data_IF_195084337075
#
_entry.id   IF_195084337075
#
_cell.length_a   1.000
_cell.length_b   1.000
_cell.length_c   1.000
_cell.angle_alpha   90.00
_cell.angle_beta   90.00
_cell.angle_gamma   90.00
#
_symmetry.space_group_name_H-M   'P 1'
#
loop_
_entity.id
_entity.type
_entity.pdbx_description
1 polymer ?
#
# COMPACT_ATOMS: atom_id res chain seq x y z
N UNK A 1 -18.83 7.83 -7.89
CA UNK A 1 -17.97 6.65 -8.70
C UNK A 1 -16.34 6.62 -8.78
N UNK A 2 -15.95 6.07 -7.10
CA UNK A 2 -14.51 6.44 -7.40
C UNK A 2 -13.48 4.82 -7.96
N UNK A 3 -14.45 4.25 -9.06
CA UNK A 3 -13.97 2.87 -9.24
C UNK A 3 -12.34 3.23 -9.88
N UNK A 4 -11.15 2.85 -9.34
CA UNK A 4 -10.04 3.51 -10.02
C UNK A 4 -8.78 4.44 -9.10
N UNK A 5 -9.15 4.41 -8.03
CA UNK A 5 -8.09 5.16 -7.28
C UNK A 5 -7.91 4.03 -6.56
N UNK A 6 -6.10 4.02 -6.30
CA UNK A 6 -5.44 2.85 -6.21
C UNK A 6 -4.09 3.56 -5.44
N UNK A 7 -4.20 3.53 -3.89
CA UNK A 7 -2.66 3.59 -3.15
C UNK A 7 -1.53 3.39 -3.48
N UNK A 8 -1.28 2.31 -4.08
CA UNK A 8 -0.25 1.79 -4.71
C UNK A 8 -0.63 1.17 -6.02
N UNK A 9 0.28 0.44 -6.78
CA UNK A 9 0.59 -0.62 -7.81
C UNK A 9 1.66 -0.77 -8.18
N UNK A 10 1.85 -2.30 -8.84
CA UNK A 10 3.23 -2.22 -9.64
C UNK A 10 2.48 -1.98 -11.26
N UNK A 11 3.34 -1.01 -12.02
CA UNK A 11 3.38 -1.14 -13.15
C UNK A 11 4.40 -1.68 -13.94
N UNK A 12 4.18 -2.48 -15.13
CA UNK A 12 4.91 -3.15 -16.12
C UNK A 12 5.25 -1.99 -16.76
N UNK A 13 6.68 -1.76 -17.39
CA UNK A 13 7.22 -1.15 -18.03
C UNK A 13 7.08 -1.88 -19.66
N UNK A 14 6.53 -2.99 -19.74
CA UNK A 14 6.85 -3.61 -21.21
C UNK A 14 5.14 -3.70 -21.32
N UNK A 15 4.50 -4.27 -22.15
CA UNK A 15 3.50 -4.49 -22.26
C UNK A 15 2.91 -6.03 -22.61
N UNK A 16 3.96 -6.71 -23.14
CA UNK A 16 4.41 -8.13 -22.92
C UNK A 16 4.86 -8.89 -21.74
N UNK A 17 5.30 -8.22 -21.16
CA UNK A 17 6.15 -8.80 -19.50
C UNK A 17 5.99 -7.89 -18.61
N UNK A 18 5.56 -8.71 -17.32
CA UNK A 18 5.11 -7.93 -15.87
C UNK A 18 6.51 -7.40 -15.27
N UNK A 19 8.00 -7.73 -15.79
CA UNK A 19 8.91 -7.11 -15.55
C UNK A 19 10.03 -6.97 -16.81
N UNK A 20 11.16 -5.96 -16.42
CA UNK A 20 10.78 -4.91 -15.34
C UNK A 20 9.57 -3.83 -15.25
N UNK A 21 9.34 -3.42 -14.20
CA UNK A 21 8.33 -2.78 -13.69
C UNK A 21 9.01 -1.53 -12.91
N UNK A 22 7.85 -0.92 -12.16
CA UNK A 22 7.86 0.57 -11.30
C UNK A 22 7.06 -0.20 -10.39
N UNK A 23 6.75 0.79 -9.05
CA UNK A 23 5.98 0.81 -8.19
C UNK A 23 5.35 2.42 -8.25
N UNK A 24 4.10 2.62 -8.68
CA UNK A 24 3.45 3.37 -8.76
C UNK A 24 2.47 4.16 -7.58
N UNK A 25 2.68 5.28 -6.54
CA UNK A 25 1.89 5.22 -5.22
C UNK A 25 1.87 7.22 -5.23
N UNK A 26 0.14 7.17 -4.63
CA UNK A 26 -0.06 8.69 -4.51
C UNK A 26 1.03 8.78 -3.63
N UNK A 27 1.40 10.30 -4.38
CA UNK A 27 2.13 11.45 -3.29
C UNK A 27 1.17 12.14 -1.95
N UNK A 28 1.07 11.11 -0.89
CA UNK A 28 0.27 11.25 0.35
C UNK A 28 0.95 13.41 0.94
N UNK A 29 1.46 13.34 0.81
CA UNK A 29 1.98 14.56 1.28
C UNK A 29 1.54 16.04 0.18
N UNK A 30 0.61 15.95 -1.01
CA UNK A 30 0.55 16.52 -1.91
C UNK A 30 -1.09 16.59 -1.59
N UNK A 31 -1.62 15.92 -0.92
CA UNK A 31 -2.88 15.60 -0.47
C UNK A 31 -3.15 17.20 0.44
N UNK A 32 -4.52 17.69 0.69
CA UNK A 32 -5.84 17.81 -0.10
C UNK A 32 -5.56 18.60 -1.54
N UNK A 33 -4.34 19.59 -1.79
CA UNK A 33 -4.31 20.28 -3.00
C UNK A 33 -3.79 20.06 -3.92
N UNK A 34 -3.30 18.39 -4.23
CA UNK A 34 -3.03 18.19 -5.45
C UNK A 34 -3.00 16.28 -5.36
N UNK A 35 -3.55 15.48 -6.30
CA UNK A 35 -3.37 14.12 -6.26
C UNK A 35 -2.31 14.09 -7.35
N UNK A 36 -1.26 13.29 -6.88
CA UNK A 36 0.33 13.08 -7.61
C UNK A 36 0.45 11.86 -7.58
N UNK A 37 0.68 11.24 -8.59
CA UNK A 37 1.40 9.57 -8.92
C UNK A 37 2.58 10.18 -8.74
N UNK A 38 3.70 9.38 -8.40
CA UNK A 38 5.10 8.91 -8.34
C UNK A 38 5.39 7.43 -8.39
N UNK A 39 6.29 6.90 -9.63
CA UNK A 39 6.64 6.03 -10.18
C UNK A 39 8.40 5.81 -9.41
N UNK A 40 8.12 4.92 -8.45
CA UNK A 40 9.92 4.31 -7.48
C UNK A 40 10.07 3.45 -8.59
N UNK A 41 11.39 3.76 -8.80
CA UNK A 41 12.27 2.51 -9.54
C UNK A 41 13.42 1.77 -9.01
N UNK A 42 13.73 2.26 -7.83
CA UNK A 42 14.43 1.46 -6.80
C UNK A 42 14.20 1.79 -5.26
N UNK A 43 14.79 0.69 -4.63
CA UNK A 43 14.65 0.69 -2.99
C UNK A 43 14.77 1.95 -2.35
N UNK A 44 15.65 2.74 -3.02
CA UNK A 44 16.37 3.83 -1.90
C UNK A 44 14.52 5.26 -2.38
N UNK A 45 14.19 4.81 -3.61
CA UNK A 45 13.27 5.92 -3.76
C UNK A 45 12.41 5.30 -2.60
N UNK A 46 11.73 4.06 -2.79
CA UNK A 46 10.47 3.24 -1.42
C UNK A 46 10.96 4.09 -0.71
N UNK A 47 12.16 3.25 0.08
CA UNK A 47 12.70 4.37 1.66
C UNK A 47 12.57 5.56 2.21
N UNK A 48 12.88 6.40 0.62
CA UNK A 48 12.60 7.78 1.21
C UNK A 48 10.98 8.29 1.04
N UNK A 49 10.39 7.90 -0.24
CA UNK A 49 8.51 7.90 0.02
C UNK A 49 8.12 7.11 1.07
N UNK A 50 8.81 6.41 2.51
CA UNK A 50 8.40 5.81 3.52
C UNK A 50 9.01 6.92 4.49
N UNK A 51 9.76 7.24 4.52
CA UNK A 51 10.35 8.26 5.35
C UNK A 51 10.10 9.17 5.25
N UNK A 52 9.46 10.21 4.27
CA UNK A 52 8.90 11.70 4.21
C UNK A 52 7.66 11.44 3.98
N UNK A 53 7.10 10.21 4.33
CA UNK A 53 5.85 9.96 4.48
C UNK A 53 5.05 10.59 3.44
N UNK A 54 5.49 10.20 1.93
CA UNK A 54 4.40 10.20 1.02
C UNK A 54 3.72 8.88 0.96
N UNK A 55 4.24 7.56 1.64
CA UNK A 55 3.15 6.64 1.40
C UNK A 55 3.47 6.65 3.24
N UNK A 56 2.06 6.00 3.67
CA UNK A 56 1.78 5.86 5.37
C UNK A 56 0.37 4.85 5.06
N UNK A 57 -0.20 4.46 6.25
CA UNK A 57 -0.37 3.21 6.46
C UNK A 57 -0.07 2.59 6.14
N UNK A 58 -0.33 1.61 8.02
CA UNK A 58 0.16 0.04 8.34
C UNK A 58 0.02 -0.75 7.22
N UNK A 59 -1.07 -1.12 5.96
CA UNK A 59 -1.22 -2.50 5.42
C UNK A 59 -0.14 -1.92 3.91
N UNK A 60 -0.41 -0.42 3.41
CA UNK A 60 0.35 0.18 2.61
C UNK A 60 2.39 0.01 2.73
N UNK A 61 2.12 0.69 3.81
CA UNK A 61 3.61 0.25 4.17
C UNK A 61 4.29 -0.66 4.25
N UNK A 62 3.38 -2.01 4.19
CA UNK A 62 4.14 -3.54 3.88
C UNK A 62 3.92 -3.75 2.66
N UNK A 63 2.65 -3.02 1.97
CA UNK A 63 3.12 -3.60 0.04
C UNK A 63 4.12 -2.86 -0.63
N UNK A 64 4.18 -1.89 0.08
CA UNK A 64 5.35 -0.87 -0.40
C UNK A 64 6.39 -1.68 -0.44
N UNK A 65 6.88 -2.26 1.03
CA UNK A 65 7.84 -3.05 1.12
C UNK A 65 8.18 -4.04 0.69
N UNK A 66 7.03 -5.06 0.49
CA UNK A 66 7.12 -6.00 -0.55
C UNK A 66 7.30 -5.84 -2.36
N UNK A 67 6.63 -5.00 -2.53
CA UNK A 67 7.43 -4.23 -4.09
C UNK A 67 8.40 -4.06 -4.29
N UNK A 68 8.95 -3.27 -3.21
CA UNK A 68 10.82 -2.33 -3.10
C UNK A 68 11.60 -3.88 -3.06
N UNK A 69 11.35 -4.97 -2.58
CA UNK A 69 12.15 -6.27 -2.41
C UNK A 69 12.30 -6.83 -4.21
N UNK A 70 11.22 -6.39 -4.59
CA UNK A 70 11.20 -6.97 -5.94
C UNK A 70 12.22 -6.17 -6.90
N UNK A 71 12.11 -4.46 -6.60
CA UNK A 71 12.61 -3.93 -7.24
C UNK A 71 14.31 -4.11 -7.13
N UNK A 72 14.40 -4.41 -6.43
CA UNK A 72 16.06 -5.08 -6.09
C UNK A 72 16.31 -6.28 -6.57
N UNK A 73 15.45 -7.29 -6.81
CA UNK A 73 15.38 -8.40 -7.43
C UNK A 73 15.54 -8.26 -8.93
N UNK A 74 14.56 -6.92 -9.46
CA UNK A 74 15.12 -6.60 -10.97
C UNK A 74 16.29 -5.63 -11.19
N UNK A 75 16.80 -4.93 -9.98
CA UNK A 75 18.28 -4.51 -10.31
C UNK A 75 19.25 -5.39 -10.28
N UNK A 76 18.91 -6.20 -9.07
CA UNK A 76 20.25 -7.58 -9.54
C UNK A 76 20.20 -8.29 -10.51
N UNK A 77 19.01 -8.96 -11.06
CA UNK A 77 18.92 -9.53 -12.49
C UNK A 77 19.85 -8.84 -14.12
N UNK A 78 19.42 -7.15 -13.86
CA UNK A 78 19.90 -6.21 -14.81
C UNK A 78 20.94 -6.41 -14.66
N UNK A 79 22.07 -6.13 -12.80
CA UNK A 79 22.85 -5.77 -12.89
C UNK A 79 24.35 -7.25 -12.91
N UNK A 80 23.78 -8.30 -12.80
CA UNK A 80 24.09 -9.72 -12.86
C UNK A 80 24.75 -10.04 -11.44
N UNK A 81 24.03 -9.64 -10.33
CA UNK A 81 24.28 -9.80 -9.11
C UNK A 81 22.98 -11.05 -8.17
N UNK A 82 23.66 -11.07 -6.92
CA UNK A 82 22.82 -12.38 -6.63
C UNK A 82 21.56 -11.77 -5.77
N UNK A 83 20.84 -12.27 -6.45
CA UNK A 83 19.11 -11.69 -6.08
C UNK A 83 19.23 -12.12 -4.80
N UNK A 84 18.94 -13.41 -3.82
CA UNK A 84 19.46 -13.62 -2.78
C UNK A 84 20.00 -12.53 -1.71
N UNK A 85 21.32 -12.01 -2.43
CA UNK A 85 22.09 -11.16 -1.45
C UNK A 85 21.23 -10.04 -1.39
N UNK A 86 21.01 -9.02 -2.81
CA UNK A 86 20.04 -8.15 -2.99
C UNK A 86 18.79 -7.45 -2.23
N UNK A 87 17.84 -9.14 -2.09
CA UNK A 87 16.72 -9.23 -1.36
C UNK A 87 17.24 -8.92 -0.06
N UNK A 88 17.91 -9.54 0.67
CA UNK A 88 18.33 -9.48 1.97
C UNK A 88 18.84 -7.73 2.21
N UNK A 89 19.94 -7.11 1.54
CA UNK A 89 20.37 -5.95 1.98
C UNK A 89 19.29 -5.05 1.41
N UNK A 90 18.22 -5.52 0.48
CA UNK A 90 16.99 -3.98 0.33
C UNK A 90 15.90 -4.52 1.86
N UNK A 91 15.74 -5.42 2.33
CA UNK A 91 15.20 -5.08 3.45
C UNK A 91 15.58 -4.85 4.63
N UNK A 92 16.68 -5.03 4.60
CA UNK A 92 17.78 -4.73 5.97
C UNK A 92 17.40 -2.76 5.67
N UNK A 93 17.51 -2.21 4.70
CA UNK A 93 17.98 -0.83 4.32
C UNK A 93 16.17 -0.24 4.88
N UNK A 94 15.09 -1.50 4.40
CA UNK A 94 13.78 -0.74 4.47
C UNK A 94 13.10 -1.19 5.55
N UNK A 95 14.10 -1.92 6.75
CA UNK A 95 13.34 -2.15 8.27
C UNK A 95 13.91 -0.55 9.25
N UNK A 96 14.72 -0.24 8.40
CA UNK A 96 15.79 1.51 9.04
C UNK A 96 14.72 2.63 8.94
N UNK A 97 13.81 2.54 7.99
CA UNK A 97 12.92 3.69 7.45
C UNK A 97 12.15 4.31 8.65
N UNK A 98 11.39 2.78 9.22
CA UNK A 98 10.23 2.69 10.33
C UNK A 98 10.32 1.79 11.38
N UNK A 99 11.10 1.51 12.22
CA UNK A 99 11.54 0.37 13.24
C UNK A 99 10.43 0.02 13.93
N UNK A 100 9.23 0.51 13.85
CA UNK A 100 7.70 0.12 14.60
C UNK A 100 6.79 -0.09 13.88
N UNK A 101 6.71 0.11 12.63
CA UNK A 101 5.97 -0.52 11.59
C UNK A 101 6.21 -1.94 11.40
N UNK A 102 5.13 -2.51 12.13
CA UNK A 102 4.67 -3.86 12.46
C UNK A 102 4.46 -4.40 10.78
N UNK A 103 3.75 -3.65 9.77
CA UNK A 103 3.13 -4.49 8.74
C UNK A 103 4.42 -4.39 8.18
N UNK A 104 5.37 -3.45 8.48
CA UNK A 104 6.21 -3.06 7.03
C UNK A 104 7.82 -4.67 7.15
N UNK A 105 7.46 -4.90 8.57
CA UNK A 105 8.31 -5.92 9.01
C UNK A 105 7.85 -7.25 8.15
N UNK A 106 6.32 -7.61 7.60
CA UNK A 106 5.41 -8.22 7.96
C UNK A 106 5.30 -8.21 5.95
N UNK A 107 5.12 -7.93 5.40
CA UNK A 107 5.85 -7.35 3.81
C UNK A 107 7.36 -8.03 3.70
N UNK A 108 8.32 -7.55 4.10
CA UNK A 108 9.92 -8.03 3.87
C UNK A 108 10.11 -9.05 4.16
N UNK A 109 9.29 -9.70 5.44
CA UNK A 109 9.90 -11.08 5.83
C UNK A 109 9.14 -12.07 4.54
N UNK A 110 7.94 -12.16 4.53
CA UNK A 110 7.06 -12.63 3.59
C UNK A 110 7.98 -12.93 2.07
N UNK A 111 8.39 -11.46 1.80
CA UNK A 111 9.17 -11.55 0.54
C UNK A 111 10.86 -12.12 0.71
N UNK A 112 11.45 -11.78 1.48
CA UNK A 112 12.80 -12.26 2.05
C UNK A 112 12.63 -14.34 2.14
N UNK A 113 11.64 -14.56 2.73
CA UNK A 113 11.14 -15.90 3.27
C UNK A 113 11.01 -16.47 1.37
N UNK A 114 10.45 -15.78 0.42
CA UNK A 114 10.25 -16.51 -0.66
C UNK A 114 11.55 -16.55 -1.52
N UNK A 115 11.92 -15.84 -1.41
CA UNK A 115 13.48 -15.49 -1.64
C UNK A 115 14.37 -16.54 -1.66
N UNK A 116 14.45 -17.04 -0.29
CA UNK A 116 14.89 -17.83 0.37
C UNK A 116 14.64 -19.79 -0.13
N UNK A 117 13.49 -19.75 -0.49
CA UNK A 117 12.48 -20.73 -1.11
C UNK A 117 12.68 -21.42 -2.48
N UNK A 118 12.79 -19.88 -2.81
CA UNK A 118 12.85 -19.96 -4.65
C UNK A 118 13.48 -20.84 -5.73
N UNK A 119 13.77 -21.88 -6.00
CA UNK A 119 14.59 -22.52 -7.26
C UNK A 119 14.43 -21.93 -8.35
N UNK A 120 14.31 -20.97 -8.52
CA UNK A 120 14.58 -20.33 -9.95
C UNK A 120 15.30 -19.47 -9.92
N UNK A 121 15.29 -19.15 -10.79
CA UNK A 121 17.17 -17.78 -11.27
C UNK A 121 16.44 -17.56 -12.46
N UNK A 122 17.59 -16.22 -12.79
CA UNK A 122 16.87 -15.14 -13.59
C UNK A 122 16.12 -14.19 -13.28
N UNK A 123 15.15 -14.08 -14.63
CA UNK A 123 13.91 -13.48 -14.71
C UNK A 123 12.98 -14.54 -13.95
N UNK A 124 12.92 -15.26 -14.28
CA UNK A 124 11.64 -16.58 -13.37
C UNK A 124 11.85 -16.55 -11.80
N UNK A 125 13.23 -16.33 -11.32
CA UNK A 125 12.96 -15.96 -9.52
C UNK A 125 11.92 -14.13 -9.59
N UNK A 126 12.73 -13.09 -10.22
CA UNK A 126 11.97 -12.06 -10.28
C UNK A 126 10.28 -11.88 -10.09
N UNK A 127 9.87 -12.65 -11.48
CA UNK A 127 8.52 -13.11 -11.53
C UNK A 127 7.92 -13.65 -10.31
N UNK A 128 8.65 -14.68 -9.92
CA UNK A 128 7.80 -15.43 -8.86
C UNK A 128 7.12 -14.72 -7.50
N UNK A 129 8.98 -14.17 -7.58
CA UNK A 129 9.06 -12.81 -6.31
C UNK A 129 7.44 -12.01 -6.54
N UNK A 130 7.56 -11.08 -7.64
CA UNK A 130 6.49 -10.10 -7.92
C UNK A 130 5.11 -10.94 -7.53
N UNK A 131 4.57 -12.03 -8.13
CA UNK A 131 3.75 -12.91 -7.84
C UNK A 131 3.72 -13.08 -6.01
N UNK A 132 4.28 -13.15 -5.32
CA UNK A 132 4.45 -13.14 -3.85
C UNK A 132 3.86 -11.82 -3.41
N UNK A 133 4.83 -10.71 -3.98
CA UNK A 133 4.16 -9.59 -3.38
C UNK A 133 2.81 -8.95 -3.73
N UNK A 134 2.33 -9.49 -5.19
CA UNK A 134 0.88 -9.13 -5.84
C UNK A 134 -0.15 -10.06 -4.84
N UNK A 135 0.15 -11.37 -4.35
CA UNK A 135 -0.29 -11.98 -3.63
C UNK A 135 -0.61 -11.40 -2.04
N UNK A 136 0.51 -10.82 -1.37
CA UNK A 136 -0.02 -10.16 0.01
C UNK A 136 -0.84 -8.78 -0.61
N UNK A 137 -0.46 -7.93 -1.53
CA UNK A 137 -1.33 -6.91 -1.55
C UNK A 137 -2.65 -7.26 -1.95
N UNK A 138 -3.16 -8.37 -2.77
CA UNK A 138 -4.39 -7.94 -2.98
C UNK A 138 -5.18 -9.40 -1.53
N UNK A 139 -4.14 -9.57 -0.75
CA UNK A 139 -4.77 -10.30 0.53
C UNK A 139 -5.17 -9.06 1.65
N UNK A 140 -4.59 -8.16 1.45
CA UNK A 140 -4.58 -6.87 2.19
C UNK A 140 -6.02 -6.59 1.57
N UNK A 141 -6.64 -6.09 0.20
CA UNK A 141 -7.54 -6.11 -0.36
C UNK A 141 -8.91 -6.91 -0.04
N UNK A 142 -8.71 -7.76 -0.16
CA UNK A 142 -9.66 -8.89 0.66
C UNK A 142 -9.95 -8.80 1.88
N UNK A 143 -8.80 -8.48 2.55
CA UNK A 143 -9.29 -8.41 4.24
C UNK A 143 -9.58 -6.79 4.71
N UNK A 144 -9.59 -5.97 3.91
CA UNK A 144 -10.28 -4.56 3.08
C UNK A 144 -11.77 -4.85 3.41
N UNK A 145 -11.87 -5.14 2.03
CA UNK A 145 -13.52 -5.68 1.83
C UNK A 145 -13.95 -6.35 2.89
N UNK A 146 -13.75 -7.09 3.13
CA UNK A 146 -14.23 -8.12 4.01
C UNK A 146 -14.29 -6.77 5.68
N UNK A 147 -13.54 -6.62 6.13
CA UNK A 147 -14.03 -5.34 7.59
C UNK A 147 -14.85 -4.65 6.55
N UNK A 148 -15.26 -3.95 5.27
CA UNK A 148 -15.82 -3.13 5.38
C UNK A 148 -17.39 -4.05 5.21
N UNK A 149 -17.19 -4.97 4.46
CA UNK A 149 -18.78 -6.00 4.73
C UNK A 149 -19.10 -6.26 6.29
N UNK A 150 -18.46 -6.54 7.04
CA UNK A 150 -19.02 -7.19 8.63
C UNK A 150 -19.40 -5.49 8.97
N UNK A 151 -18.14 -4.73 9.18
CA UNK A 151 -18.31 -3.01 9.64
C UNK A 151 -19.45 -2.42 9.53
N UNK A 152 -20.15 -2.44 7.58
CA UNK A 152 -21.56 -1.82 7.74
C UNK A 152 -22.30 -2.48 7.83
N UNK A 153 -22.64 -3.97 8.46
CA UNK A 153 -24.04 -4.89 9.56
C UNK A 153 -24.18 -4.27 10.59
N UNK A 154 -22.93 -3.33 11.04
CA UNK A 154 -23.11 -2.57 12.57
C UNK A 154 -23.50 -1.32 12.31
N UNK A 155 -23.77 -0.57 11.32
CA UNK A 155 -23.98 0.91 10.84
C UNK A 155 -25.71 1.21 10.38
N UNK A 156 -26.45 1.41 11.28
CA UNK A 156 -27.68 1.62 11.10
C UNK A 156 -27.77 3.18 9.58
N UNK A 157 -29.10 3.00 9.11
CA UNK A 157 -29.01 4.11 8.37
C UNK A 157 -29.20 5.61 9.01
N UNK A 158 -28.45 6.46 8.69
CA UNK A 158 -28.78 7.85 9.32
C UNK A 158 -27.77 7.91 10.44
N UNK A 159 -26.82 6.86 10.68
CA UNK A 159 -25.74 7.12 11.23
C UNK A 159 -24.89 8.22 11.28
N UNK A 160 -24.41 8.83 12.52
CA UNK A 160 -23.54 9.87 12.66
C UNK A 160 -21.93 9.30 13.20
N UNK A 161 -21.12 9.25 12.65
CA UNK A 161 -19.81 8.25 13.09
C UNK A 161 -18.95 9.40 13.32
N UNK A 162 -17.83 9.77 14.55
CA UNK A 162 -16.55 9.95 14.29
C UNK A 162 -15.46 9.28 14.42
N UNK A 163 -14.68 9.47 13.72
CA UNK A 163 -13.35 8.88 12.81
C UNK A 163 -12.23 9.53 13.54
N UNK A 164 -10.82 9.22 13.43
CA UNK A 164 -9.58 9.20 13.70
C UNK A 164 -8.32 9.22 12.87
N UNK A 165 -7.51 9.73 12.51
CA UNK A 165 -6.88 9.45 11.51
C UNK A 165 -6.91 9.45 9.93
N UNK A 166 -6.41 8.42 9.49
CA UNK A 166 -6.83 8.14 8.02
C UNK A 166 -6.37 6.52 8.25
N UNK A 167 -7.23 5.90 7.46
CA UNK A 167 -7.90 4.31 7.71
C UNK A 167 -8.76 3.83 6.86
N UNK A 168 -8.98 4.91 5.13
CA UNK A 168 -9.47 4.57 3.96
C UNK A 168 -8.24 3.66 3.01
N UNK A 169 -8.87 4.17 2.17
CA UNK A 169 -7.76 3.56 0.31
C UNK A 169 -6.71 4.47 0.22
N UNK A 170 -6.40 5.48 0.99
CA UNK A 170 -5.09 5.82 0.85
C UNK A 170 -4.04 4.54 2.20
N UNK A 171 -4.31 4.29 2.96
CA UNK A 171 -3.72 3.84 4.09
C UNK A 171 -3.92 2.37 3.84
N UNK A 172 -4.13 1.65 2.50
CA UNK A 172 -4.12 0.30 2.51
C UNK A 172 -3.77 0.10 0.99
N UNK A 173 -4.01 -1.24 0.46
CA UNK A 173 -4.16 -1.70 -0.52
C UNK A 173 -5.56 -1.75 -1.33
N UNK A 174 -6.49 -1.81 -0.37
CA UNK A 174 -7.79 -1.99 -0.47
C UNK A 174 -8.49 -0.55 -0.49
N UNK A 175 -9.72 -0.85 0.28
CA UNK A 175 -10.75 0.60 0.56
C UNK A 175 -10.78 0.71 1.86
N UNK A 176 -9.88 0.16 2.56
CA UNK A 176 -8.92 0.43 3.91
C UNK A 176 -9.81 -0.50 4.85
N UNK A 177 -9.77 -0.28 6.03
CA UNK A 177 -10.32 -0.58 7.26
C UNK A 177 -11.82 -0.12 8.17
N UNK A 178 -11.51 1.18 8.86
CA UNK A 178 -12.45 1.80 9.74
C UNK A 178 -13.12 2.67 8.42
N UNK A 179 -12.47 3.16 7.33
CA UNK A 179 -13.47 3.66 6.67
C UNK A 179 -13.80 2.81 5.28
N UNK A 180 -13.70 1.48 4.90
CA UNK A 180 -14.10 0.60 4.34
C UNK A 180 -15.64 0.27 5.12
N UNK A 181 -15.90 0.25 6.36
CA UNK A 181 -16.90 0.15 6.85
C UNK A 181 -17.83 1.03 6.36
N UNK A 182 -17.29 2.49 6.29
CA UNK A 182 -18.39 3.81 6.14
C UNK A 182 -18.14 3.72 5.21
N UNK A 183 -17.60 3.61 4.15
CA UNK A 183 -17.83 3.49 2.25
C UNK A 183 -19.26 2.54 2.19
N UNK A 184 -18.71 1.31 2.68
CA UNK A 184 -19.93 0.64 2.26
C UNK A 184 -21.53 0.75 3.08
N UNK A 185 -21.17 0.91 4.38
CA UNK A 185 -22.32 1.82 5.24
C UNK A 185 -23.08 2.58 3.95
N UNK A 186 -22.26 3.48 3.30
CA UNK A 186 -23.16 4.99 2.29
C UNK A 186 -23.36 4.32 1.35
N UNK A 187 -22.62 2.84 0.98
CA UNK A 187 -23.15 2.43 -0.39
C UNK A 187 -24.63 1.38 -0.40
N UNK A 188 -24.95 1.12 0.95
CA UNK A 188 -25.92 0.27 1.65
C UNK A 188 -27.14 1.23 1.43
N UNK A 189 -26.72 2.49 2.37
CA UNK A 189 -27.97 3.18 2.80
C UNK A 189 -28.29 4.70 2.50
N UNK A 190 -26.93 5.33 2.32
CA UNK A 190 -27.01 6.61 1.47
C UNK A 190 -26.74 8.05 2.38
N UNK A 191 -27.21 7.81 3.43
CA UNK A 191 -27.74 8.94 4.51
C UNK A 191 -26.64 8.56 5.88
N UNK A 192 -24.91 8.51 5.18
CA UNK A 192 -24.04 8.30 6.50
C UNK A 192 -23.81 9.72 6.39
N UNK A 193 -23.41 10.21 8.15
CA UNK A 193 -22.62 11.77 8.34
C UNK A 193 -21.58 11.02 9.20
N UNK A 194 -19.96 11.62 8.42
CA UNK A 194 -19.23 11.25 9.44
C UNK A 194 -18.01 12.94 9.99
N UNK A 195 -17.61 12.65 11.17
CA UNK A 195 -17.05 13.74 11.58
C UNK A 195 -15.44 12.81 11.52
N UNK A 196 -14.78 13.64 10.29
CA UNK A 196 -13.12 13.69 10.75
C UNK A 196 -12.57 14.08 11.62
N UNK A 197 -11.80 13.96 12.84
CA UNK A 197 -10.86 14.62 13.50
C UNK A 197 -9.64 15.17 12.68
N UNK A 198 -9.45 16.55 13.08
CA UNK A 198 -8.44 16.50 12.14
C UNK A 198 -6.78 15.99 12.15
N UNK A 199 -6.64 15.30 13.26
CA UNK A 199 -5.75 14.34 13.75
C UNK A 199 -4.34 15.23 13.74
N UNK A 200 -3.86 15.98 14.84
CA UNK A 200 -2.50 16.45 14.35
C UNK A 200 -1.05 15.50 15.01
N UNK A 201 0.11 16.07 14.81
CA UNK A 201 0.18 17.00 13.79
C UNK A 201 0.40 16.47 12.69
N UNK A 202 -0.04 15.80 12.05
CA UNK A 202 0.53 15.33 10.82
C UNK A 202 -0.82 16.09 10.04
N UNK A 203 -1.86 16.24 10.50
CA UNK A 203 -3.36 16.56 9.75
C UNK A 203 -4.14 14.88 8.97
N UNK A 204 -4.03 14.31 9.49
CA UNK A 204 -4.30 12.87 8.55
C UNK A 204 -5.74 12.89 8.17
N UNK A 205 -6.45 13.51 9.50
CA UNK A 205 -8.24 12.97 9.09
C UNK A 205 -8.67 14.70 8.07
N UNK A 206 -7.97 15.41 8.76
CA UNK A 206 -8.17 17.07 8.01
C UNK A 206 -7.90 17.28 6.16
N UNK A 207 -6.52 16.01 6.25
CA UNK A 207 -5.72 16.40 4.67
C UNK A 207 -6.19 15.16 3.92
N UNK A 208 -6.41 14.05 4.33
CA UNK A 208 -6.82 12.86 4.04
C UNK A 208 -7.81 12.11 3.78
N UNK A 209 -8.34 11.75 5.53
CA UNK A 209 -9.61 11.36 5.56
C UNK A 209 -10.84 12.34 4.91
N UNK A 210 -11.01 13.35 5.40
CA UNK A 210 -11.96 14.39 4.38
C UNK A 210 -11.97 14.58 2.92
N UNK A 211 -10.31 14.54 2.42
CA UNK A 211 -10.20 14.51 0.96
C UNK A 211 -10.75 13.07 0.28
N UNK A 212 -11.00 11.91 0.95
CA UNK A 212 -11.03 10.36 0.04
C UNK A 212 -12.54 10.53 0.59
N UNK A 213 -13.16 10.85 1.21
CA UNK A 213 -14.45 10.90 2.20
C UNK A 213 -15.61 11.46 0.80
N UNK A 214 -14.86 13.04 0.54
CA UNK A 214 -15.47 13.79 -0.39
C UNK A 214 -15.33 12.94 -1.81
N UNK A 215 -14.91 12.12 -2.51
CA UNK A 215 -14.88 11.15 -3.06
C UNK A 215 -15.93 10.09 -3.69
N UNK A 216 -16.23 9.80 -2.44
CA UNK A 216 -17.59 8.76 -2.51
C UNK A 216 -18.53 9.40 -2.26
#
# INVERSE_FOLDING_TARGET
MTSGLASIQWVPLERRSRIPGVVRIIDQTRLPGELVYLDLTDVSAVAEAIVSLRIRGAPLLGIAAAYAVVLAAQEALRDQQPIGQSVRDAAETLRRTRPTAVNLFVGLNRLVEAAMRTRSSGPAAVKELLAVAENFHESDRRACAAIGRHGADLIQPGARILTYCNTGILATGGEGTALAAVYEAHRRHGDIRVFACETRPLWQGARLTAWELRQH
#
